data_IF_085112368866
#
_entry.id   IF_085112368866
#
_cell.length_a   1.000
_cell.length_b   1.000
_cell.length_c   1.000
_cell.angle_alpha   90.00
_cell.angle_beta   90.00
_cell.angle_gamma   90.00
#
_symmetry.space_group_name_H-M   'P 1'
#
loop_
_entity.id
_entity.type
_entity.pdbx_description
1 polymer ?
#
# COMPACT_ATOMS: atom_id res chain seq x y z
N UNK A 1 -39.68 -48.60 59.13
CA UNK A 1 -37.91 -48.65 58.43
C UNK A 1 -38.23 -48.58 56.82
N UNK A 2 -37.42 -46.82 57.28
CA UNK A 2 -36.88 -47.13 55.48
C UNK A 2 -37.30 -45.82 55.21
N UNK A 3 -36.08 -45.13 55.58
CA UNK A 3 -35.15 -43.50 55.49
C UNK A 3 -35.77 -43.13 53.82
N UNK A 4 -36.69 -42.50 53.17
CA UNK A 4 -36.62 -41.71 51.90
C UNK A 4 -35.25 -40.56 52.00
N UNK A 5 -34.65 -40.48 50.82
CA UNK A 5 -33.49 -39.59 50.61
C UNK A 5 -34.27 -38.48 49.72
N UNK A 6 -34.56 -37.81 49.75
CA UNK A 6 -34.28 -36.38 49.06
C UNK A 6 -33.39 -36.09 48.65
N UNK A 7 -32.75 -36.12 47.00
CA UNK A 7 -32.04 -35.63 46.33
C UNK A 7 -32.36 -34.48 45.55
N UNK A 8 -31.83 -33.51 46.51
CA UNK A 8 -32.48 -31.79 45.94
C UNK A 8 -31.03 -31.48 45.53
N UNK A 9 -31.22 -31.80 43.66
CA UNK A 9 -30.41 -31.25 42.39
C UNK A 9 -30.35 -29.38 42.72
N UNK A 10 -29.52 -28.85 42.81
CA UNK A 10 -28.76 -27.39 43.10
C UNK A 10 -28.25 -27.26 41.27
N UNK A 11 -29.21 -27.21 40.44
CA UNK A 11 -28.72 -25.99 39.67
C UNK A 11 -27.66 -25.04 39.35
N UNK A 12 -26.41 -25.00 39.78
CA UNK A 12 -25.42 -24.26 39.71
C UNK A 12 -25.64 -23.56 38.37
N UNK A 13 -26.34 -22.61 37.92
CA UNK A 13 -26.23 -21.36 36.76
C UNK A 13 -24.72 -21.30 37.09
N UNK A 14 -23.36 -21.83 36.59
CA UNK A 14 -22.28 -21.19 36.57
C UNK A 14 -22.40 -20.26 35.42
N UNK A 15 -23.02 -18.91 35.84
CA UNK A 15 -22.76 -17.53 34.80
C UNK A 15 -21.34 -17.45 34.89
N UNK A 16 -20.45 -17.64 33.69
CA UNK A 16 -19.22 -17.89 33.42
C UNK A 16 -19.42 -16.25 32.90
N UNK A 17 -19.03 -15.19 34.05
CA UNK A 17 -18.56 -13.98 34.06
C UNK A 17 -17.11 -13.98 33.78
N UNK A 18 -16.37 -13.83 32.70
CA UNK A 18 -15.26 -14.19 32.01
C UNK A 18 -14.19 -12.98 32.85
N UNK A 19 -13.67 -12.82 33.95
CA UNK A 19 -13.43 -11.37 34.49
C UNK A 19 -11.68 -11.89 33.40
N UNK A 20 -11.39 -10.92 32.89
CA UNK A 20 -10.06 -10.32 32.51
C UNK A 20 -8.98 -10.78 34.02
N UNK A 21 -8.24 -11.78 33.74
CA UNK A 21 -7.34 -11.79 34.82
C UNK A 21 -6.51 -10.95 34.49
N UNK A 22 -5.81 -9.52 35.42
CA UNK A 22 -5.13 -8.12 35.17
C UNK A 22 -3.85 -8.96 36.00
N UNK A 23 -2.58 -9.58 35.68
CA UNK A 23 -1.64 -9.51 36.42
C UNK A 23 -0.44 -8.86 36.20
N UNK A 24 -0.23 -7.63 37.14
CA UNK A 24 0.59 -7.08 37.48
C UNK A 24 1.78 -7.63 38.35
N UNK A 25 3.39 -7.42 37.02
CA UNK A 25 4.27 -7.56 37.81
C UNK A 25 5.12 -6.04 37.89
N UNK A 26 5.57 -5.63 39.08
CA UNK A 26 6.23 -4.48 38.98
C UNK A 26 8.06 -4.57 39.57
N UNK A 27 8.65 -4.03 38.26
CA UNK A 27 9.77 -4.11 38.16
C UNK A 27 10.23 -2.17 38.64
N UNK A 28 11.60 -2.57 39.21
CA UNK A 28 12.00 -1.41 39.56
C UNK A 28 11.58 -0.06 38.61
N UNK A 29 11.73 -0.55 37.04
CA UNK A 29 11.99 0.18 36.26
C UNK A 29 10.73 0.36 35.05
N UNK A 30 10.09 -0.91 35.40
CA UNK A 30 8.80 -1.42 33.91
C UNK A 30 7.59 -1.88 34.98
N UNK A 31 6.16 -1.17 34.09
CA UNK A 31 5.05 -1.80 34.52
C UNK A 31 4.95 -2.83 33.43
N UNK A 32 4.63 -4.25 33.57
CA UNK A 32 3.62 -4.85 33.04
C UNK A 32 2.41 -5.42 33.29
N UNK A 33 1.69 -4.76 32.18
CA UNK A 33 0.11 -5.31 31.94
C UNK A 33 -0.26 -6.29 31.46
N UNK A 34 -0.87 -7.68 31.32
CA UNK A 34 -0.93 -8.49 31.15
C UNK A 34 -2.52 -9.02 31.17
N UNK A 35 -3.35 -9.08 30.08
CA UNK A 35 -4.65 -9.63 29.90
C UNK A 35 -4.71 -10.40 28.49
N UNK A 36 -6.04 -10.97 28.67
CA UNK A 36 -6.41 -12.84 28.17
C UNK A 36 -8.11 -12.54 27.73
N UNK A 37 -8.18 -12.37 26.81
CA UNK A 37 -9.81 -12.96 26.29
C UNK A 37 -9.57 -14.58 25.41
N UNK A 38 -10.73 -15.07 25.60
CA UNK A 38 -11.61 -16.51 24.76
C UNK A 38 -11.44 -16.02 23.68
N UNK A 39 -11.13 -16.17 22.54
CA UNK A 39 -11.68 -15.99 21.22
C UNK A 39 -11.92 -17.13 20.04
N UNK A 40 -12.73 -16.53 19.32
CA UNK A 40 -12.96 -17.58 18.05
C UNK A 40 -12.55 -17.18 16.93
N UNK A 41 -12.32 -18.70 16.20
CA UNK A 41 -12.28 -18.36 14.84
C UNK A 41 -13.10 -16.90 14.11
N UNK A 42 -12.80 -15.78 13.67
CA UNK A 42 -13.20 -14.80 12.40
C UNK A 42 -13.97 -13.94 13.47
N UNK A 43 -13.30 -13.91 15.17
CA UNK A 43 -13.81 -12.84 15.61
C UNK A 43 -12.64 -12.00 15.26
N UNK A 44 -13.21 -10.26 15.91
CA UNK A 44 -12.30 -9.13 15.58
C UNK A 44 -11.51 -8.65 16.66
N UNK A 45 -10.45 -8.26 16.73
CA UNK A 45 -8.89 -7.93 17.42
C UNK A 45 -9.51 -6.39 17.16
N UNK A 46 -9.97 -5.22 17.54
CA UNK A 46 -9.92 -3.96 17.44
C UNK A 46 -8.60 -3.32 18.16
N UNK A 47 -8.03 -2.89 17.66
CA UNK A 47 -7.19 -1.85 18.23
C UNK A 47 -7.08 -0.50 18.47
N UNK A 48 -7.36 0.01 19.36
CA UNK A 48 -7.31 1.58 19.42
C UNK A 48 -6.54 2.15 20.78
N UNK A 49 -4.96 2.86 19.68
CA UNK A 49 -4.20 3.15 20.65
C UNK A 49 -3.13 4.40 20.10
N UNK A 50 -2.66 5.58 21.09
CA UNK A 50 -2.31 6.78 21.15
C UNK A 50 -0.93 6.34 21.90
N UNK A 51 0.31 6.78 21.23
CA UNK A 51 1.15 6.65 22.10
C UNK A 51 1.73 5.36 22.27
N UNK A 52 1.71 4.74 21.89
CA UNK A 52 2.03 2.98 22.30
C UNK A 52 3.19 2.99 20.80
N UNK A 53 4.18 3.02 21.32
CA UNK A 53 5.91 3.61 20.82
C UNK A 53 5.70 1.95 19.68
N UNK A 54 5.70 0.62 20.21
CA UNK A 54 5.41 -0.12 19.01
C UNK A 54 4.40 -1.14 19.37
N UNK A 55 4.05 -1.80 18.41
CA UNK A 55 3.17 -2.56 18.36
C UNK A 55 3.42 -4.08 17.89
N UNK A 56 3.79 -4.79 18.57
CA UNK A 56 3.76 -6.18 17.74
C UNK A 56 2.53 -7.52 17.75
N UNK A 57 2.38 -7.82 16.94
CA UNK A 57 1.46 -8.72 16.58
C UNK A 57 2.10 -10.47 16.17
N UNK A 58 1.95 -10.97 17.31
CA UNK A 58 2.30 -12.40 17.28
C UNK A 58 1.44 -13.54 16.63
N UNK A 59 1.79 -14.40 15.82
CA UNK A 59 0.65 -15.89 16.15
C UNK A 59 0.67 -17.07 17.15
N UNK A 60 -0.31 -17.04 17.72
CA UNK A 60 -0.13 -18.19 19.13
C UNK A 60 -1.35 -19.53 18.26
N UNK A 61 -0.91 -20.74 18.83
CA UNK A 61 -1.59 -21.95 18.59
C UNK A 61 -2.94 -21.80 19.79
N UNK A 62 -3.10 -20.97 20.80
CA UNK A 62 -3.79 -21.03 21.60
C UNK A 62 -5.27 -20.44 21.51
N UNK A 63 -6.30 -20.40 22.02
CA UNK A 63 -7.82 -19.93 21.68
C UNK A 63 -7.99 -18.88 22.55
N UNK A 64 -6.68 -18.20 23.03
CA UNK A 64 -6.61 -16.96 23.58
C UNK A 64 -6.13 -16.18 22.92
N UNK A 65 -6.39 -14.65 22.56
CA UNK A 65 -6.18 -13.60 22.80
C UNK A 65 -5.11 -12.81 23.88
N UNK A 66 -3.79 -12.68 23.86
CA UNK A 66 -3.02 -12.05 24.66
C UNK A 66 -2.58 -10.85 24.67
N UNK A 67 -2.77 -9.81 25.39
CA UNK A 67 -1.98 -8.21 25.21
C UNK A 67 -1.06 -8.35 26.27
N UNK A 68 -0.42 -8.03 25.86
CA UNK A 68 1.07 -7.85 27.34
C UNK A 68 1.38 -5.89 26.59
N UNK A 69 1.12 -5.21 27.75
CA UNK A 69 1.50 -3.74 27.62
C UNK A 69 2.60 -3.68 28.94
N UNK A 70 4.15 -3.18 28.16
CA UNK A 70 4.87 -2.77 29.26
C UNK A 70 5.53 -1.21 28.94
N UNK A 71 5.54 -0.84 29.77
CA UNK A 71 5.75 0.53 30.55
C UNK A 71 6.76 0.81 30.98
N UNK A 72 8.04 1.28 29.94
CA UNK A 72 9.25 1.25 30.64
C UNK A 72 9.33 2.77 31.03
N UNK A 73 10.32 3.12 32.12
CA UNK A 73 10.85 4.48 32.71
C UNK A 73 12.27 4.60 32.83
N UNK A 74 12.80 5.58 32.28
CA UNK A 74 13.85 5.88 32.93
C UNK A 74 14.25 7.27 33.69
N UNK A 75 15.08 6.54 34.95
CA UNK A 75 15.85 6.89 36.02
C UNK A 75 14.35 7.98 36.72
N UNK A 76 12.81 8.02 36.77
CA UNK A 76 12.40 8.93 36.95
C UNK A 76 11.99 8.83 38.86
N UNK A 77 11.74 9.78 39.89
CA UNK A 77 11.07 9.21 40.96
C UNK A 77 9.97 8.84 41.21
N UNK A 78 9.53 7.90 42.25
CA UNK A 78 8.63 7.07 42.10
C UNK A 78 7.74 7.96 42.31
N UNK A 79 7.04 9.19 42.44
CA UNK A 79 6.37 10.46 42.30
C UNK A 79 5.95 10.78 40.72
N UNK A 80 6.80 10.92 40.27
CA UNK A 80 6.66 10.92 38.71
C UNK A 80 6.18 10.05 38.24
N UNK A 81 6.27 8.43 38.47
CA UNK A 81 5.72 6.96 38.24
C UNK A 81 4.27 6.94 38.19
N UNK A 82 3.95 7.18 39.23
CA UNK A 82 2.79 7.18 40.07
C UNK A 82 1.50 8.31 39.91
N UNK A 83 2.40 9.31 39.13
CA UNK A 83 1.76 10.46 38.80
C UNK A 83 1.33 10.40 36.94
N UNK A 84 2.06 9.53 36.52
CA UNK A 84 1.85 9.11 34.66
C UNK A 84 1.06 7.69 34.92
N UNK A 85 0.84 7.26 35.57
CA UNK A 85 0.19 5.66 35.78
C UNK A 85 -1.46 6.16 35.66
N UNK A 86 -1.20 7.17 36.47
CA UNK A 86 -2.55 7.96 36.57
C UNK A 86 -3.46 8.57 35.38
N UNK A 87 -2.91 9.46 34.31
CA UNK A 87 -3.00 9.56 33.19
C UNK A 87 -3.05 8.52 32.20
N UNK A 88 -2.33 7.05 32.49
CA UNK A 88 -2.71 5.87 31.45
C UNK A 88 -3.97 5.63 31.62
N UNK A 89 -4.66 5.51 30.19
CA UNK A 89 -5.84 4.76 30.35
C UNK A 89 -5.66 3.53 29.61
N UNK A 90 -5.81 2.35 29.76
CA UNK A 90 -6.06 1.50 29.29
C UNK A 90 -7.43 0.40 29.58
N UNK A 91 -8.08 0.46 28.67
CA UNK A 91 -9.60 -0.18 28.86
C UNK A 91 -9.42 -1.09 27.64
N UNK A 92 -10.44 -2.65 27.81
CA UNK A 92 -10.43 -4.04 27.16
C UNK A 92 -12.01 -4.30 27.61
N UNK A 93 -12.62 -4.18 26.27
CA UNK A 93 -13.71 -5.23 26.42
C UNK A 93 -13.85 -5.70 24.88
N UNK A 94 -14.74 -6.87 25.51
CA UNK A 94 -15.31 -7.96 24.83
C UNK A 94 -16.71 -7.66 24.57
N UNK A 95 -17.37 -7.31 23.29
CA UNK A 95 -18.31 -7.17 22.77
C UNK A 95 -19.39 -8.26 21.47
N UNK A 96 -19.95 -9.23 21.75
CA UNK A 96 -19.82 -10.17 20.93
C UNK A 96 -18.44 -11.12 20.43
N UNK A 97 -18.49 -10.69 18.75
CA UNK A 97 -17.48 -11.15 18.08
C UNK A 97 -16.26 -10.30 18.12
N UNK A 98 -15.89 -9.04 19.19
CA UNK A 98 -14.89 -8.11 19.15
C UNK A 98 -14.67 -7.75 20.37
N UNK A 99 -13.08 -8.11 20.26
CA UNK A 99 -12.24 -7.42 21.62
C UNK A 99 -11.62 -6.22 20.91
N UNK A 100 -12.52 -5.46 21.46
CA UNK A 100 -11.48 -3.70 21.57
C UNK A 100 -10.32 -3.94 22.74
N UNK A 101 -9.61 -3.29 22.19
CA UNK A 101 -8.05 -2.83 23.16
C UNK A 101 -8.02 -1.16 22.90
N UNK A 102 -8.12 -0.37 24.28
CA UNK A 102 -7.73 1.02 23.85
C UNK A 102 -6.86 1.53 24.74
N UNK A 103 -5.71 1.96 24.10
CA UNK A 103 -4.29 2.27 24.90
C UNK A 103 -4.32 4.28 24.68
N UNK A 104 -4.48 4.95 25.77
CA UNK A 104 -4.70 6.60 25.73
C UNK A 104 -3.55 7.05 27.10
N UNK A 105 -3.28 8.08 26.69
CA UNK A 105 -2.80 9.27 27.41
C UNK A 105 -3.35 10.00 27.90
N UNK A 106 -4.26 10.63 28.91
CA UNK A 106 -5.12 12.05 29.48
C UNK A 106 -3.71 13.03 30.04
N UNK A 107 -3.51 14.39 28.79
CA UNK A 107 -2.66 15.30 28.76
C UNK A 107 -3.62 16.51 29.81
N UNK A 108 -4.94 16.10 30.08
CA UNK A 108 -5.73 17.52 30.62
C UNK A 108 -6.16 18.11 31.90
N UNK A 109 -4.69 17.04 32.59
CA UNK A 109 -4.66 17.74 34.30
C UNK A 109 -3.28 18.42 33.91
N UNK A 110 -2.28 18.51 33.36
CA UNK A 110 -1.19 18.91 33.67
C UNK A 110 -0.34 20.15 32.74
N UNK A 111 0.06 20.86 33.77
CA UNK A 111 0.94 22.13 33.71
C UNK A 111 1.81 21.50 32.38
N UNK A 112 1.60 22.55 31.36
CA UNK A 112 2.47 22.55 30.01
C UNK A 112 4.67 22.35 30.60
N UNK A 113 4.69 22.41 31.81
CA UNK A 113 5.72 22.94 32.38
C UNK A 113 6.29 21.23 33.52
N UNK A 114 5.54 20.49 33.59
CA UNK A 114 5.85 18.84 34.17
C UNK A 114 5.93 18.08 33.02
N UNK A 115 7.08 18.32 32.34
CA UNK A 115 7.68 17.20 32.09
C UNK A 115 7.71 16.06 31.67
N UNK A 116 6.96 14.96 31.25
CA UNK A 116 6.95 13.57 30.96
C UNK A 116 8.31 12.87 30.14
N UNK A 117 9.53 13.72 30.94
CA UNK A 117 10.64 13.37 30.97
C UNK A 117 10.94 11.62 31.35
N UNK A 118 10.21 11.01 31.82
CA UNK A 118 10.32 9.68 32.84
C UNK A 118 10.56 8.53 31.91
N UNK A 119 9.12 8.59 30.70
CA UNK A 119 7.98 7.39 30.63
C UNK A 119 9.81 7.60 29.22
N UNK A 120 10.35 6.49 29.02
CA UNK A 120 11.37 5.75 27.46
C UNK A 120 10.39 5.44 26.11
N UNK A 121 9.95 4.19 26.57
CA UNK A 121 9.09 3.49 26.06
C UNK A 121 7.25 2.93 26.51
N UNK A 122 6.65 2.38 25.74
CA UNK A 122 5.64 2.02 25.91
C UNK A 122 5.41 0.63 24.61
N UNK A 123 5.10 -0.14 25.01
CA UNK A 123 5.31 -1.42 24.04
C UNK A 123 4.12 -2.29 24.03
N UNK A 124 3.09 -2.95 23.12
CA UNK A 124 2.14 -3.63 22.90
C UNK A 124 2.80 -4.62 22.25
N UNK A 125 2.33 -6.03 22.82
CA UNK A 125 2.73 -7.04 22.67
C UNK A 125 1.04 -7.94 22.07
N UNK A 126 0.76 -8.63 21.36
CA UNK A 126 -0.50 -9.40 21.42
C UNK A 126 0.06 -10.60 20.42
N UNK A 127 -0.27 -11.70 21.40
CA UNK A 127 -0.43 -13.13 20.84
C UNK A 127 -1.96 -13.30 20.62
N UNK A 128 -1.98 -13.92 19.30
CA UNK A 128 -3.55 -14.15 19.21
C UNK A 128 -3.65 -15.39 17.88
N UNK A 129 -4.49 -15.93 17.67
CA UNK A 129 -4.87 -16.98 16.80
C UNK A 129 -4.61 -16.59 15.28
N UNK A 130 -4.67 -17.81 14.87
CA UNK A 130 -4.14 -17.42 13.01
C UNK A 130 -5.79 -16.86 12.27
N UNK A 131 -7.20 -17.11 13.03
CA UNK A 131 -8.07 -17.03 12.06
C UNK A 131 -8.81 -15.60 12.69
N UNK A 132 -8.10 -14.81 13.28
CA UNK A 132 -9.01 -13.65 13.86
C UNK A 132 -8.83 -12.37 12.92
N UNK A 133 -9.34 -11.34 12.81
CA UNK A 133 -9.05 -10.44 12.04
C UNK A 133 -8.83 -9.41 12.66
N UNK A 134 -8.32 -8.29 12.12
CA UNK A 134 -7.54 -6.78 12.78
C UNK A 134 -8.36 -5.49 12.03
N UNK A 135 -8.33 -4.93 13.10
CA UNK A 135 -8.83 -3.62 13.07
C UNK A 135 -8.23 -2.55 13.86
N UNK A 136 -6.98 -2.08 13.03
CA UNK A 136 -5.82 -1.36 13.90
C UNK A 136 -6.18 0.25 13.89
N UNK A 137 -6.14 1.24 14.97
CA UNK A 137 -6.14 2.22 14.78
C UNK A 137 -4.81 3.22 15.74
N UNK A 138 -3.85 2.89 14.89
CA UNK A 138 -2.37 3.60 15.99
C UNK A 138 -2.33 4.73 15.66
N UNK A 139 -1.70 5.44 16.47
CA UNK A 139 -0.86 7.29 16.32
C UNK A 139 -0.11 7.15 17.37
N UNK A 140 1.13 7.98 16.07
CA UNK A 140 2.68 8.10 17.09
C UNK A 140 2.93 6.18 17.74
N UNK A 141 2.67 5.63 16.64
CA UNK A 141 2.99 4.08 16.94
C UNK A 141 3.32 3.65 15.87
N UNK A 142 4.51 2.50 16.07
CA UNK A 142 4.74 1.63 15.13
C UNK A 142 4.36 0.11 15.08
N UNK A 143 3.45 -0.51 14.18
CA UNK A 143 3.11 -2.00 14.48
C UNK A 143 3.38 -2.65 13.55
N UNK A 144 4.55 -3.74 13.78
CA UNK A 144 4.66 -4.82 13.21
C UNK A 144 3.99 -6.24 13.29
N UNK A 145 3.50 -6.70 12.56
CA UNK A 145 2.71 -7.86 12.04
C UNK A 145 3.51 -8.98 10.77
N UNK A 146 3.26 -10.03 11.67
CA UNK A 146 4.34 -11.11 11.00
C UNK A 146 3.09 -11.96 9.74
N UNK A 147 2.44 -12.57 10.30
CA UNK A 147 1.11 -13.33 9.45
C UNK A 147 -0.20 -12.91 9.66
N UNK A 148 -0.94 -12.53 8.77
CA UNK A 148 -2.43 -12.39 8.80
C UNK A 148 -3.19 -13.20 7.46
N UNK A 149 -4.11 -14.07 7.76
CA UNK A 149 -4.75 -14.99 7.62
C UNK A 149 -5.70 -14.78 6.88
N UNK A 150 -6.64 -13.51 7.12
CA UNK A 150 -8.23 -13.29 7.24
C UNK A 150 -7.30 -11.58 7.43
N UNK A 151 -8.70 -10.92 6.91
CA UNK A 151 -8.73 -9.43 6.51
C UNK A 151 -8.10 -8.81 7.31
N UNK A 152 -7.49 -8.01 7.10
CA UNK A 152 -6.57 -7.13 7.63
C UNK A 152 -7.16 -5.02 7.44
N UNK A 153 -7.14 -4.19 8.64
CA UNK A 153 -7.37 -3.28 8.58
C UNK A 153 -6.56 -2.22 9.40
N UNK A 154 -5.85 -1.72 8.48
CA UNK A 154 -4.69 -0.61 9.55
C UNK A 154 -5.09 0.78 9.19
N UNK A 155 -5.04 1.69 10.29
CA UNK A 155 -5.20 3.36 9.85
C UNK A 155 -3.60 3.79 10.81
N UNK A 156 -2.99 3.80 10.36
CA UNK A 156 -1.69 4.58 11.16
C UNK A 156 -1.36 5.84 11.08
N UNK A 157 -1.15 6.75 11.74
CA UNK A 157 -0.65 8.08 11.59
C UNK A 157 0.33 8.59 12.46
N UNK A 158 0.81 9.23 12.10
CA UNK A 158 2.66 8.91 12.63
C UNK A 158 3.67 8.03 13.28
N UNK A 159 3.56 7.27 12.15
CA UNK A 159 3.85 5.49 12.72
C UNK A 159 4.20 4.78 11.10
N UNK A 160 4.83 3.63 11.20
CA UNK A 160 5.13 2.77 10.39
C UNK A 160 4.03 1.51 10.38
N UNK A 161 4.40 0.88 9.28
CA UNK A 161 3.63 -1.04 9.58
C UNK A 161 4.75 -1.78 9.06
N UNK A 162 4.95 -2.21 9.43
CA UNK A 162 5.67 -3.52 9.05
C UNK A 162 5.07 -5.02 8.99
N UNK A 163 4.96 -4.98 7.81
CA UNK A 163 3.96 -6.40 7.75
C UNK A 163 4.99 -7.38 6.60
N UNK A 164 4.80 -9.10 7.48
CA UNK A 164 5.53 -9.90 6.22
C UNK A 164 4.05 -10.30 5.24
N UNK A 165 3.07 -11.38 5.44
CA UNK A 165 2.58 -11.69 5.27
C UNK A 165 0.48 -11.53 5.72
N UNK A 166 0.27 -10.62 4.15
CA UNK A 166 -1.05 -10.14 4.52
C UNK A 166 -2.24 -11.35 3.56
N UNK A 167 -2.28 -12.13 3.45
CA UNK A 167 -3.22 -13.45 2.77
C UNK A 167 -4.82 -13.28 3.28
N UNK A 168 -5.34 -12.70 3.56
CA UNK A 168 -6.69 -12.12 3.55
C UNK A 168 -6.99 -11.89 2.52
N UNK A 169 -8.34 -11.69 1.51
CA UNK A 169 -8.93 -11.63 0.59
C UNK A 169 -9.19 -9.76 0.59
N UNK A 170 -9.32 -8.98 1.89
CA UNK A 170 -9.74 -7.48 1.77
C UNK A 170 -9.19 -7.31 2.84
N UNK A 171 -7.70 -6.49 2.31
CA UNK A 171 -6.92 -5.35 3.22
C UNK A 171 -6.85 -4.09 2.81
N UNK A 172 -7.16 -3.44 3.97
CA UNK A 172 -6.93 -1.84 3.74
C UNK A 172 -5.94 -1.37 4.61
N UNK A 173 -5.49 -0.66 4.11
CA UNK A 173 -4.26 -0.19 5.12
C UNK A 173 -4.37 1.31 4.59
N UNK A 174 -4.15 2.25 6.07
CA UNK A 174 -4.30 4.05 5.61
C UNK A 174 -3.20 4.02 6.23
N UNK A 175 -1.77 4.89 5.89
CA UNK A 175 -0.81 5.66 6.34
C UNK A 175 -0.62 7.15 6.18
N UNK A 176 -0.41 7.53 7.18
CA UNK A 176 -0.36 9.50 7.13
C UNK A 176 0.94 9.32 7.91
N UNK A 177 1.89 10.39 7.42
CA UNK A 177 3.16 10.84 8.30
C UNK A 177 3.84 9.68 8.48
N UNK A 178 4.30 8.40 7.86
CA UNK A 178 4.61 7.04 7.78
C UNK A 178 4.94 6.59 6.99
N UNK A 179 5.60 5.18 7.28
CA UNK A 179 6.25 4.15 5.94
C UNK A 179 5.55 2.74 6.26
N UNK A 180 5.37 2.17 4.80
CA UNK A 180 5.13 1.02 4.87
C UNK A 180 6.25 -0.46 4.27
N UNK A 181 6.20 -0.94 4.93
CA UNK A 181 7.24 -2.23 4.53
C UNK A 181 6.39 -3.38 4.49
N UNK A 182 5.83 -4.09 3.28
CA UNK A 182 4.78 -5.13 3.03
C UNK A 182 6.01 -6.35 2.38
N UNK A 183 5.90 -7.44 2.68
CA UNK A 183 6.76 -8.87 1.92
C UNK A 183 5.48 -9.39 1.14
N UNK A 184 4.33 -9.49 1.30
CA UNK A 184 3.37 -10.53 0.33
C UNK A 184 1.68 -9.74 0.63
N UNK A 185 1.27 -9.40 -0.23
CA UNK A 185 -0.02 -9.00 -0.33
C UNK A 185 -0.81 -9.76 -1.45
N UNK A 186 -1.41 -11.05 -1.36
CA UNK A 186 -1.83 -11.89 -2.09
C UNK A 186 -3.42 -12.04 -2.25
N UNK A 187 -4.04 -11.19 -1.65
CA UNK A 187 -5.89 -10.95 -1.38
C UNK A 187 -5.83 -10.09 -3.04
N UNK A 188 -7.24 -10.66 -3.39
CA UNK A 188 -7.59 -9.90 -4.49
C UNK A 188 -8.62 -8.52 -4.48
N UNK A 189 -8.42 -8.16 -3.58
CA UNK A 189 -9.33 -6.50 -2.99
C UNK A 189 -8.17 -5.69 -2.36
N UNK A 190 -6.78 -5.58 -2.39
CA UNK A 190 -5.85 -4.94 -1.37
C UNK A 190 -5.85 -3.17 -1.96
N UNK A 191 -6.20 -2.66 -0.57
CA UNK A 191 -6.03 -1.11 -0.48
C UNK A 191 -5.20 -0.47 0.26
N UNK A 192 -4.64 0.12 -0.51
CA UNK A 192 -3.06 0.90 0.43
C UNK A 192 -3.23 2.55 -0.04
N UNK A 193 -3.22 2.94 1.20
CA UNK A 193 -3.43 4.86 0.76
C UNK A 193 -1.90 5.43 1.76
N UNK A 194 -1.41 5.63 1.16
CA UNK A 194 -0.51 6.24 1.71
C UNK A 194 -0.20 8.34 0.98
N UNK A 195 0.02 9.18 2.49
CA UNK A 195 0.37 10.15 2.38
C UNK A 195 1.18 10.88 3.76
N UNK A 196 1.78 11.14 2.86
CA UNK A 196 3.58 12.17 3.39
C UNK A 196 4.30 11.00 3.71
N UNK A 197 4.39 9.80 3.21
CA UNK A 197 5.26 8.57 3.71
C UNK A 197 6.08 8.35 2.75
N UNK A 198 6.93 6.69 3.11
CA UNK A 198 7.87 6.29 1.99
C UNK A 198 7.01 4.68 1.99
N UNK A 199 7.07 4.00 0.98
CA UNK A 199 6.54 2.45 0.97
C UNK A 199 7.73 1.58 0.26
N UNK A 200 7.66 0.65 0.62
CA UNK A 200 8.73 -0.85 -0.20
C UNK A 200 7.38 -2.03 0.23
N UNK A 201 6.92 -2.29 -1.02
CA UNK A 201 5.98 -3.34 -1.48
C UNK A 201 6.61 -4.74 -2.07
N UNK A 202 6.87 -5.74 -1.24
CA UNK A 202 7.86 -6.86 -2.55
C UNK A 202 7.27 -7.36 -3.79
N UNK A 203 5.89 -8.23 -2.89
CA UNK A 203 5.21 -8.59 -3.92
C UNK A 203 3.79 -8.50 -3.43
N UNK A 204 2.97 -8.31 -4.75
CA UNK A 204 1.19 -8.53 -4.75
C UNK A 204 0.28 -8.57 -5.79
N UNK A 205 -0.17 -9.28 -5.70
CA UNK A 205 -1.00 -9.68 -6.61
C UNK A 205 -2.04 -8.60 -7.48
N UNK A 206 -2.55 -8.33 -6.41
CA UNK A 206 -3.93 -7.34 -7.03
C UNK A 206 -4.19 -6.05 -6.10
N UNK A 207 -3.49 -4.80 -6.29
CA UNK A 207 -3.44 -4.28 -5.19
C UNK A 207 -3.81 -2.44 -6.03
N UNK A 208 -4.46 -1.78 -5.33
CA UNK A 208 -5.03 -0.40 -5.29
C UNK A 208 -3.85 0.27 -4.28
N UNK A 209 -3.42 1.47 -4.86
CA UNK A 209 -2.41 2.06 -4.12
C UNK A 209 -2.84 3.44 -4.87
N UNK A 210 -3.48 4.61 -3.41
CA UNK A 210 -3.10 6.09 -3.79
C UNK A 210 -2.79 6.14 -2.62
N UNK A 211 -1.78 7.39 -3.39
CA UNK A 211 -0.15 7.97 -2.96
C UNK A 211 -0.73 9.49 -2.91
N UNK A 212 0.10 10.57 -2.09
CA UNK A 212 0.31 12.29 -2.26
C UNK A 212 1.84 11.93 -1.56
N UNK A 213 2.16 12.72 -2.17
CA UNK A 213 3.17 13.47 -1.55
C UNK A 213 4.07 12.59 -0.89
N UNK A 214 4.66 11.21 -1.92
CA UNK A 214 4.85 10.15 -1.26
C UNK A 214 5.95 9.48 -2.48
N UNK A 215 6.80 8.58 -1.86
CA UNK A 215 7.55 7.62 -2.43
C UNK A 215 8.04 6.52 -2.37
N UNK A 216 8.20 5.38 -3.18
CA UNK A 216 8.43 3.77 -2.88
C UNK A 216 8.47 3.39 -4.36
N UNK A 217 9.09 1.62 -3.83
CA UNK A 217 8.98 0.85 -4.48
C UNK A 217 8.26 -0.18 -4.38
N UNK A 218 7.99 -0.92 -5.32
CA UNK A 218 7.08 -1.92 -5.42
C UNK A 218 7.57 -3.25 -6.74
N UNK A 219 8.24 -3.90 -6.16
CA UNK A 219 9.10 -4.97 -7.08
C UNK A 219 8.50 -5.82 -7.73
N UNK A 220 7.25 -6.49 -7.41
CA UNK A 220 6.38 -7.55 -8.09
C UNK A 220 5.51 -7.29 -7.76
N UNK A 221 4.11 -6.73 -9.34
CA UNK A 221 2.96 -6.60 -9.06
C UNK A 221 2.46 -7.49 -10.33
N UNK A 222 1.06 -7.89 -9.84
CA UNK A 222 0.19 -8.63 -11.05
C UNK A 222 -0.85 -7.41 -11.84
N UNK A 223 -1.62 -7.41 -10.93
CA UNK A 223 -2.90 -6.12 -11.22
C UNK A 223 -2.14 -5.08 -10.79
N UNK A 224 -1.79 -3.56 -10.45
CA UNK A 224 -1.68 -2.77 -9.95
C UNK A 224 -2.45 -1.70 -10.53
N UNK A 225 -3.46 -1.10 -9.88
CA UNK A 225 -4.28 0.33 -10.00
C UNK A 225 -3.47 1.32 -9.28
N UNK A 226 -3.11 2.37 -10.04
CA UNK A 226 -2.18 3.51 -8.97
C UNK A 226 -2.68 4.67 -9.38
N UNK A 227 -3.13 5.50 -8.34
CA UNK A 227 -3.94 7.02 -8.36
C UNK A 227 -2.65 7.56 -7.41
N UNK A 228 -1.95 8.72 -8.34
CA UNK A 228 -0.61 9.36 -7.51
C UNK A 228 -0.62 10.94 -7.80
N UNK A 229 -0.09 11.64 -7.26
CA UNK A 229 0.08 12.60 -7.16
C UNK A 229 1.17 13.91 -6.19
N UNK A 230 2.55 14.48 -7.03
CA UNK A 230 3.26 14.41 -6.00
C UNK A 230 4.23 13.65 -5.96
N UNK A 231 4.20 12.53 -6.30
CA UNK A 231 5.18 10.73 -6.02
C UNK A 231 6.03 10.82 -6.96
N UNK A 232 7.12 10.12 -6.50
CA UNK A 232 7.91 8.99 -7.18
C UNK A 232 8.09 7.84 -6.83
N UNK A 233 7.93 6.66 -8.27
CA UNK A 233 7.29 5.89 -8.05
C UNK A 233 8.19 4.80 -9.23
N UNK A 234 8.63 3.62 -8.19
CA UNK A 234 9.28 2.85 -8.93
C UNK A 234 8.90 1.21 -8.97
N UNK A 235 8.84 1.15 -10.25
CA UNK A 235 8.03 -0.36 -10.13
C UNK A 235 9.18 -1.22 -10.59
N UNK A 236 9.64 -2.58 -10.11
CA UNK A 236 10.48 -3.26 -10.65
C UNK A 236 9.70 -4.51 -11.93
N UNK A 237 8.94 -4.92 -11.47
CA UNK A 237 8.08 -6.15 -12.48
C UNK A 237 6.76 -5.81 -12.65
N UNK A 238 5.91 -5.33 -13.54
CA UNK A 238 4.61 -5.41 -13.19
C UNK A 238 3.62 -6.09 -14.82
N UNK A 239 2.68 -6.39 -14.28
CA UNK A 239 2.02 -7.19 -15.29
C UNK A 239 1.19 -6.39 -15.95
N UNK A 240 0.27 -6.11 -15.28
CA UNK A 240 -0.53 -4.81 -15.83
C UNK A 240 -0.82 -3.64 -14.35
N UNK A 241 -0.26 -2.52 -15.13
CA UNK A 241 -0.75 -1.06 -14.75
C UNK A 241 -1.62 -0.04 -15.18
N UNK A 242 -2.54 0.11 -14.46
CA UNK A 242 -3.61 1.05 -14.62
C UNK A 242 -3.05 1.72 -13.61
N UNK A 243 -3.62 3.62 -14.29
CA UNK A 243 -3.08 4.59 -13.54
C UNK A 243 -3.52 6.04 -13.57
N UNK A 244 -3.73 6.58 -13.25
CA UNK A 244 -4.22 8.38 -13.07
C UNK A 244 -2.71 8.72 -12.38
N UNK A 245 -2.19 9.97 -12.65
CA UNK A 245 -0.49 10.51 -12.03
C UNK A 245 -0.71 12.00 -12.66
N UNK A 246 -0.33 12.73 -11.43
CA UNK A 246 -0.39 13.85 -11.63
C UNK A 246 0.99 14.44 -10.99
N UNK A 247 2.21 15.44 -12.08
CA UNK A 247 3.21 15.72 -11.14
C UNK A 247 3.85 14.43 -10.23
N UNK A 248 4.51 13.29 -11.03
CA UNK A 248 4.66 12.52 -10.44
C UNK A 248 6.41 11.74 -11.47
N UNK A 249 7.08 11.11 -11.37
CA UNK A 249 7.82 10.43 -11.59
C UNK A 249 7.45 8.59 -11.69
N UNK A 250 7.49 8.29 -12.57
CA UNK A 250 7.01 6.57 -12.39
C UNK A 250 8.31 6.21 -13.46
N UNK A 251 8.57 5.14 -12.67
CA UNK A 251 9.99 4.27 -13.64
C UNK A 251 10.00 2.63 -13.28
N UNK A 252 9.38 2.46 -14.54
CA UNK A 252 9.18 1.11 -14.69
C UNK A 252 10.69 0.28 -15.15
N UNK A 253 11.51 -0.65 -14.07
CA UNK A 253 12.83 -1.15 -13.98
C UNK A 253 13.36 -2.13 -14.88
N UNK A 254 12.32 -2.91 -14.35
CA UNK A 254 12.25 -4.09 -15.92
C UNK A 254 11.65 -4.47 -17.02
N UNK A 255 10.32 -4.92 -16.94
CA UNK A 255 8.81 -4.48 -17.74
C UNK A 255 7.96 -5.09 -17.42
N UNK A 256 6.72 -4.49 -17.90
CA UNK A 256 5.63 -4.37 -18.35
C UNK A 256 4.57 -4.95 -19.49
N UNK A 257 3.49 -5.88 -18.75
CA UNK A 257 2.93 -6.30 -20.03
C UNK A 257 2.02 -5.14 -20.61
N UNK A 258 1.17 -4.85 -19.74
CA UNK A 258 0.38 -3.91 -20.34
C UNK A 258 0.33 -2.20 -19.39
N UNK A 259 0.31 -1.26 -19.60
CA UNK A 259 0.29 0.06 -19.14
C UNK A 259 -1.03 0.71 -19.76
N UNK A 260 -2.15 1.19 -19.06
CA UNK A 260 -2.74 1.73 -19.64
C UNK A 260 -3.58 3.20 -18.53
N UNK A 261 -3.39 4.37 -19.28
CA UNK A 261 -3.14 5.19 -17.92
C UNK A 261 -3.51 6.84 -18.67
N UNK A 262 -3.36 7.89 -17.45
CA UNK A 262 -3.47 9.25 -18.04
C UNK A 262 -2.16 9.78 -16.55
N UNK A 263 -1.59 10.75 -17.58
CA UNK A 263 -0.64 11.24 -16.58
C UNK A 263 -0.66 13.10 -17.46
N UNK A 264 -0.42 13.61 -16.17
CA UNK A 264 -0.23 15.53 -16.37
C UNK A 264 0.83 16.10 -15.16
N UNK A 265 2.25 16.37 -16.14
CA UNK A 265 2.85 17.22 -15.53
C UNK A 265 3.97 15.78 -14.51
N UNK A 266 4.54 15.06 -15.33
CA UNK A 266 5.19 14.21 -14.82
C UNK A 266 6.25 13.29 -16.43
N UNK A 267 6.64 12.52 -15.89
CA UNK A 267 7.93 11.39 -16.32
C UNK A 267 7.52 9.91 -16.11
N UNK A 268 7.40 9.68 -17.84
CA UNK A 268 7.05 8.18 -17.33
C UNK A 268 8.37 7.28 -18.24
N UNK A 269 9.03 6.33 -17.32
CA UNK A 269 10.18 6.06 -17.93
C UNK A 269 9.71 4.51 -18.20
N UNK A 270 9.64 3.36 -19.19
CA UNK A 270 9.07 1.94 -19.25
C UNK A 270 10.70 1.65 -19.78
N UNK A 271 11.56 0.60 -18.88
CA UNK A 271 12.76 -0.27 -19.44
C UNK A 271 12.16 -0.96 -20.36
N UNK A 272 11.12 -1.85 -20.66
CA UNK A 272 10.86 -3.00 -21.73
C UNK A 272 9.22 -2.62 -21.44
N UNK A 273 8.64 -3.00 -22.79
CA UNK A 273 7.45 -2.90 -23.04
C UNK A 273 7.08 -4.43 -23.31
N UNK A 274 6.39 -5.18 -23.12
CA UNK A 274 5.77 -6.45 -23.58
C UNK A 274 4.81 -6.90 -24.61
N UNK A 275 3.72 -5.55 -24.48
CA UNK A 275 1.94 -6.04 -25.25
C UNK A 275 1.64 -4.88 -25.15
N UNK A 276 1.20 -3.97 -24.52
CA UNK A 276 0.42 -2.87 -25.04
C UNK A 276 0.32 -1.66 -23.84
N UNK A 277 0.86 -0.16 -24.58
CA UNK A 277 0.60 0.79 -24.18
C UNK A 277 -0.29 1.84 -24.46
N UNK A 278 -1.12 2.22 -23.50
CA UNK A 278 -2.30 3.30 -24.19
C UNK A 278 -2.26 4.63 -22.94
N UNK A 279 -2.07 5.32 -23.32
CA UNK A 279 -2.01 6.63 -22.67
C UNK A 279 -2.93 7.99 -23.07
N UNK A 280 -3.68 7.83 -22.41
CA UNK A 280 -5.14 8.83 -22.68
C UNK A 280 -6.01 9.54 -21.43
N UNK A 281 -6.07 11.14 -21.57
CA UNK A 281 -4.79 12.28 -21.99
C UNK A 281 -3.26 12.05 -21.76
N UNK A 282 -2.51 12.36 -22.38
CA UNK A 282 -1.17 12.98 -21.92
C UNK A 282 -0.89 13.92 -21.91
N UNK A 283 -0.34 14.26 -20.76
CA UNK A 283 -0.39 16.45 -21.25
C UNK A 283 0.86 16.86 -20.28
N UNK A 284 1.74 17.74 -20.70
CA UNK A 284 2.69 18.36 -20.01
C UNK A 284 3.97 17.54 -19.65
N UNK A 285 4.32 16.33 -20.03
CA UNK A 285 4.75 15.12 -19.43
C UNK A 285 5.84 14.36 -20.68
N UNK A 286 6.51 13.82 -20.01
CA UNK A 286 7.58 13.05 -20.77
C UNK A 286 7.28 11.70 -20.67
N UNK A 287 7.57 10.61 -21.80
CA UNK A 287 7.21 9.17 -21.70
C UNK A 287 8.64 9.20 -22.55
N UNK A 288 9.35 7.61 -21.98
CA UNK A 288 10.48 6.83 -22.52
C UNK A 288 10.31 5.81 -22.36
N UNK A 289 10.17 4.86 -23.53
CA UNK A 289 10.05 3.44 -23.93
C UNK A 289 11.19 2.95 -24.35
N UNK A 290 12.40 2.44 -23.77
CA UNK A 290 13.74 2.26 -23.88
C UNK A 290 13.86 1.14 -24.33
N UNK A 291 12.86 0.00 -24.73
CA UNK A 291 13.00 -0.69 -25.60
C UNK A 291 11.63 -1.75 -25.36
N UNK A 292 10.47 -1.62 -26.84
CA UNK A 292 9.67 -2.22 -27.46
C UNK A 292 9.87 -3.38 -27.79
N UNK A 293 9.58 -4.70 -27.08
CA UNK A 293 9.66 -6.21 -27.21
C UNK A 293 8.66 -6.44 -28.46
N UNK A 294 9.15 -7.70 -29.54
CA UNK A 294 8.51 -7.87 -30.17
C UNK A 294 7.02 -8.40 -30.21
N UNK A 295 6.81 -8.97 -28.89
CA UNK A 295 5.09 -9.17 -28.94
C UNK A 295 4.36 -8.31 -28.88
N UNK A 296 4.61 -7.23 -28.85
CA UNK A 296 3.85 -5.66 -28.39
C UNK A 296 2.56 -5.93 -29.69
N UNK A 297 1.57 -5.14 -28.85
CA UNK A 297 0.67 -4.99 -30.15
C UNK A 297 0.11 -3.76 -30.19
N UNK A 298 0.05 -3.02 -29.38
CA UNK A 298 -0.70 -1.62 -29.35
C UNK A 298 0.11 -1.02 -28.78
N UNK A 299 0.67 0.72 -29.20
CA UNK A 299 1.01 1.91 -28.35
C UNK A 299 0.22 2.79 -28.90
N UNK A 300 -0.47 3.30 -27.96
CA UNK A 300 -1.63 4.48 -28.23
C UNK A 300 -1.56 5.52 -27.22
N UNK A 301 -0.68 6.65 -28.09
CA UNK A 301 -0.46 7.97 -26.65
C UNK A 301 -0.99 8.72 -27.64
N UNK A 302 -2.08 9.19 -27.13
CA UNK A 302 -3.56 10.26 -27.85
C UNK A 302 -3.50 11.13 -26.66
N UNK A 303 -4.17 12.23 -27.35
CA UNK A 303 -4.06 14.01 -26.64
C UNK A 303 -3.24 13.91 -25.88
N UNK A 304 -1.86 13.80 -26.76
CA UNK A 304 -0.38 14.34 -26.02
C UNK A 304 -0.23 15.66 -26.13
N UNK A 305 -0.40 16.62 -25.24
CA UNK A 305 0.05 18.22 -25.36
C UNK A 305 0.83 18.90 -24.58
N UNK A 306 1.69 19.31 -25.22
CA UNK A 306 3.21 19.74 -24.71
C UNK A 306 3.74 18.71 -23.99
N UNK A 307 4.15 17.64 -24.49
CA UNK A 307 4.88 16.57 -24.25
C UNK A 307 5.53 15.88 -24.89
N UNK A 308 6.66 15.22 -24.70
CA UNK A 308 7.87 14.63 -25.31
C UNK A 308 7.52 13.43 -25.46
N UNK A 309 7.54 12.22 -26.56
CA UNK A 309 7.20 11.24 -26.89
C UNK A 309 8.59 10.24 -27.01
N UNK A 310 9.28 9.35 -26.33
CA UNK A 310 10.62 8.87 -27.04
C UNK A 310 10.98 7.60 -27.06
N UNK A 311 10.57 6.75 -27.88
CA UNK A 311 10.26 5.01 -28.40
C UNK A 311 11.17 4.51 -28.96
N UNK A 312 11.62 3.75 -28.45
CA UNK A 312 12.69 2.75 -29.12
C UNK A 312 11.68 1.46 -29.79
N UNK A 313 11.78 1.01 -30.92
CA UNK A 313 10.88 0.06 -31.66
C UNK A 313 11.63 -0.51 -31.83
N UNK A 314 11.34 -2.07 -32.35
CA UNK A 314 12.03 -3.18 -32.72
C UNK A 314 12.56 -3.36 -34.46
N UNK A 315 13.49 -3.44 -35.16
CA UNK A 315 14.10 -3.06 -36.30
C UNK A 315 13.45 -3.84 -37.24
N UNK A 316 13.34 -5.15 -36.89
CA UNK A 316 12.23 -5.99 -38.16
C UNK A 316 11.35 -6.76 -38.07
N UNK A 317 10.69 -5.80 -36.77
CA UNK A 317 9.23 -5.87 -36.97
C UNK A 317 8.23 -5.31 -38.00
N UNK A 318 6.95 -5.68 -38.28
CA UNK A 318 6.01 -4.65 -38.98
C UNK A 318 4.97 -4.23 -38.13
N UNK A 319 4.22 -3.36 -38.64
CA UNK A 319 2.97 -2.27 -37.51
C UNK A 319 2.24 -2.07 -38.57
N UNK A 320 0.92 -1.55 -38.56
CA UNK A 320 0.48 0.10 -38.56
C UNK A 320 1.13 1.33 -38.04
N UNK A 321 1.61 2.24 -38.43
CA UNK A 321 1.69 3.72 -38.18
C UNK A 321 0.90 4.86 -38.24
N UNK A 322 0.07 5.20 -37.64
CA UNK A 322 -0.50 6.89 -37.43
C UNK A 322 -0.09 7.40 -36.70
N UNK A 323 0.45 8.73 -37.14
CA UNK A 323 0.57 10.45 -36.57
C UNK A 323 -0.09 11.20 -36.98
N UNK A 324 -0.22 11.84 -36.00
CA UNK A 324 -1.18 13.23 -36.20
C UNK A 324 -0.07 14.53 -35.37
N UNK A 325 0.52 15.36 -35.80
CA UNK A 325 1.09 16.32 -34.82
C UNK A 325 0.81 17.42 -35.31
N UNK A 326 0.53 18.22 -34.49
CA UNK A 326 -0.01 20.21 -34.67
C UNK A 326 1.29 20.81 -33.53
N UNK A 327 1.54 21.89 -34.34
CA UNK A 327 2.67 22.55 -33.83
C UNK A 327 4.29 21.31 -33.33
N UNK A 328 4.09 20.24 -33.97
CA UNK A 328 4.73 19.23 -33.07
C UNK A 328 6.24 18.60 -33.74
N UNK A 329 7.04 18.73 -33.06
CA UNK A 329 8.71 18.33 -34.08
C UNK A 329 8.85 16.56 -33.70
N UNK A 330 8.57 16.35 -35.30
CA UNK A 330 8.57 14.55 -35.20
C UNK A 330 10.22 14.45 -35.77
N UNK A 331 10.85 13.66 -34.87
CA UNK A 331 11.94 13.35 -35.26
C UNK A 331 12.47 11.47 -35.31
N UNK A 332 12.44 11.14 -36.35
CA UNK A 332 12.97 9.72 -36.67
C UNK A 332 14.39 9.75 -37.36
N UNK A 333 14.72 8.30 -36.64
CA UNK A 333 16.11 8.14 -37.13
C UNK A 333 16.11 7.00 -37.94
N UNK A 334 15.69 6.88 -39.55
CA UNK A 334 16.05 5.33 -40.20
C UNK A 334 14.86 4.65 -40.02
N UNK A 335 13.33 5.44 -40.13
CA UNK A 335 12.20 5.24 -39.81
C UNK A 335 11.76 4.74 -41.45
N UNK A 336 11.44 3.55 -42.07
CA UNK A 336 11.20 3.53 -43.62
C UNK A 336 9.82 2.95 -43.46
N UNK A 337 8.48 3.74 -43.66
CA UNK A 337 6.83 3.76 -43.86
C UNK A 337 7.33 3.65 -45.61
N UNK A 338 6.75 2.19 -45.53
CA UNK A 338 5.75 1.81 -46.86
C UNK A 338 4.32 2.10 -46.98
N UNK A 339 4.08 2.12 -47.97
CA UNK A 339 2.37 2.63 -48.51
C UNK A 339 2.39 3.81 -47.79
N UNK A 340 3.28 4.98 -47.44
CA UNK A 340 2.69 6.09 -46.80
C UNK A 340 2.05 7.08 -47.34
N UNK A 341 1.54 7.68 -46.88
CA UNK A 341 0.39 8.59 -46.72
C UNK A 341 0.93 9.94 -46.24
N UNK A 342 1.44 11.11 -46.97
CA UNK A 342 1.37 11.84 -46.44
C UNK A 342 0.51 13.48 -45.87
N UNK A 343 0.12 14.13 -45.02
CA UNK A 343 -0.25 15.13 -45.10
C UNK A 343 0.13 16.47 -44.03
N UNK A 344 0.20 17.37 -45.09
CA UNK A 344 1.09 18.94 -44.48
C UNK A 344 -0.06 19.88 -44.40
N UNK A 345 -0.56 20.65 -43.76
CA UNK A 345 -0.81 22.18 -44.14
C UNK A 345 0.51 22.92 -43.12
N UNK A 346 0.44 24.41 -42.58
CA UNK A 346 0.86 24.98 -42.31
C UNK A 346 1.30 24.73 -40.96
N UNK A 347 0.43 23.84 -39.98
CA UNK A 347 1.03 23.53 -38.54
C UNK A 347 0.47 22.23 -38.36
N UNK A 348 -0.04 21.13 -39.20
CA UNK A 348 -0.14 20.04 -38.92
C UNK A 348 0.23 18.86 -39.63
N UNK A 349 1.04 17.81 -39.26
CA UNK A 349 2.06 16.70 -39.94
C UNK A 349 1.32 15.55 -39.37
N UNK A 350 0.65 14.88 -40.94
CA UNK A 350 0.28 14.03 -40.61
C UNK A 350 1.14 12.81 -41.21
N UNK A 351 1.15 11.47 -40.35
CA UNK A 351 1.83 10.16 -41.28
C UNK A 351 1.19 9.15 -41.05
N UNK A 352 0.62 8.06 -42.20
CA UNK A 352 0.09 6.72 -42.29
C UNK A 352 0.99 6.05 -42.83
N UNK A 353 0.92 4.69 -42.98
CA UNK A 353 1.48 3.76 -43.46
C UNK A 353 1.89 2.42 -42.53
N UNK A 354 2.85 1.09 -43.03
CA UNK A 354 3.61 0.56 -42.75
C UNK A 354 4.99 0.56 -42.55
N UNK A 355 5.03 0.27 -41.19
CA UNK A 355 6.46 0.07 -40.69
C UNK A 355 7.25 -1.29 -41.07
N UNK A 356 8.53 -1.35 -41.66
CA UNK A 356 8.44 -2.72 -42.11
C UNK A 356 8.44 -3.14 -43.42
N UNK A 357 8.16 -4.26 -43.59
CA UNK A 357 8.51 -4.82 -44.74
C UNK A 357 7.47 -5.28 -44.90
N UNK A 358 6.36 -5.95 -44.88
CA UNK A 358 5.19 -6.78 -44.62
C UNK A 358 4.05 -6.24 -43.19
N UNK A 359 2.86 -6.14 -44.08
CA UNK A 359 1.82 -6.11 -43.09
C UNK A 359 1.38 -7.65 -42.94
N UNK A 360 1.42 -7.88 -41.78
CA UNK A 360 1.23 -9.48 -41.75
C UNK A 360 0.82 -9.51 -40.04
N UNK A 361 0.34 -8.31 -39.45
CA UNK A 361 0.64 -8.36 -37.92
C UNK A 361 -0.72 -7.46 -37.40
N UNK A 362 -1.66 -7.52 -36.64
CA UNK A 362 -2.36 -6.52 -35.73
C UNK A 362 -2.19 -5.62 -35.17
N UNK A 363 -0.85 -5.39 -35.09
CA UNK A 363 0.36 -4.41 -34.13
C UNK A 363 -0.18 -2.99 -34.97
N UNK A 364 -0.10 -1.82 -33.62
CA UNK A 364 -0.45 -1.10 -34.41
C UNK A 364 0.14 0.15 -33.30
N UNK A 365 0.97 0.90 -33.96
CA UNK A 365 1.04 2.56 -33.20
C UNK A 365 0.88 3.74 -33.33
N UNK A 366 0.06 4.29 -32.80
CA UNK A 366 -1.05 5.72 -33.00
C UNK A 366 -0.55 6.26 -32.34
N UNK A 367 -0.18 7.97 -32.34
CA UNK A 367 0.08 8.78 -31.70
C UNK A 367 -0.28 10.19 -31.87
N UNK A 368 -0.97 10.99 -31.60
CA UNK A 368 -1.64 12.30 -31.79
C UNK A 368 -0.88 13.28 -30.63
N UNK A 369 -0.05 14.57 -30.92
CA UNK A 369 0.17 15.05 -30.11
C UNK A 369 -0.15 16.07 -30.87
N UNK A 370 0.60 17.31 -29.98
CA UNK A 370 0.41 19.24 -30.33
C UNK A 370 1.13 19.88 -29.29
N UNK A 371 1.96 20.84 -29.56
CA UNK A 371 2.88 21.42 -28.95
C UNK A 371 4.00 20.76 -28.25
N UNK A 372 4.82 19.91 -29.01
CA UNK A 372 5.88 18.69 -28.60
C UNK A 372 6.63 17.81 -29.50
N UNK A 373 7.15 17.00 -28.75
CA UNK A 373 7.86 16.11 -29.91
C UNK A 373 7.88 14.97 -29.72
N UNK A 374 8.07 14.03 -30.83
CA UNK A 374 8.01 12.82 -31.33
C UNK A 374 9.57 12.06 -31.64
N UNK A 375 10.11 11.50 -31.03
CA UNK A 375 10.92 10.87 -31.52
C UNK A 375 11.17 9.19 -31.21
N UNK A 376 11.35 8.91 -32.85
CA UNK A 376 11.28 7.24 -32.68
C UNK A 376 12.75 7.49 -33.30
N UNK A 377 13.10 5.79 -32.81
CA UNK A 377 14.77 5.29 -32.80
C UNK A 377 14.13 3.43 -33.38
N UNK A 378 15.29 3.47 -34.22
CA UNK A 378 15.25 1.43 -34.13
C UNK A 378 16.40 0.97 -33.49
N UNK A 379 15.73 -0.10 -33.32
CA UNK A 379 16.48 -1.03 -32.12
C UNK A 379 16.85 -2.41 -32.50
#
# INVERSE_FOLDING_TARGET
MKKLFYLSALLFFCTSTLFAQKNQILNNQNKVIREKFSIQSKDIIELNTNYVKNITIEESDSNEVVFITTITLNKSSKENFDNLMKAIKISNKQSGKTITYTFDIDWSGRSKTNNLTGITDITLKIFAPKDVLYDITARYGNVKVENVYNDFRANIAYGNLDAHDLLGNNNKIEIKYGNLTMEDFRGSRNQVVIKYGKFKIFKAEHLGLDIKYSQGDIINAGMLRLDSKYCTVTLNTVKNLIFTSGYDKITIQKSIEKIEGDMKYGTLTLKSLKSSCVLNPFSYSKITIEEVLNSFTNIFITDATHSNIFLNIPREESFAFDYSGRYTDFKDKNIRLNEATFSSDNYTTGMQGIYGKKLASDKKVKISARYGSVSLFER
#
